data_IF_533816621850
#
_entry.id   IF_533816621850
#
_cell.length_a   1.000
_cell.length_b   1.000
_cell.length_c   1.000
_cell.angle_alpha   90.00
_cell.angle_beta   90.00
_cell.angle_gamma   90.00
#
_symmetry.space_group_name_H-M   'P 1'
#
loop_
_entity.id
_entity.type
_entity.pdbx_description
1 polymer ?
#
# COMPACT_ATOMS: atom_id res chain seq x y z
N UNK A 1 4.31 14.93 -23.94
CA UNK A 1 6.12 14.64 -22.84
C UNK A 1 6.15 13.68 -21.80
N UNK A 2 7.05 12.77 -21.98
CA UNK A 2 7.40 11.50 -21.02
C UNK A 2 7.91 12.07 -19.75
N UNK A 3 7.17 11.86 -18.40
CA UNK A 3 7.82 11.99 -17.13
C UNK A 3 8.27 10.42 -16.84
N UNK A 4 9.26 10.11 -16.34
CA UNK A 4 10.23 8.69 -15.88
C UNK A 4 10.37 9.45 -14.54
N UNK A 5 9.80 8.73 -13.11
CA UNK A 5 10.49 8.55 -11.92
C UNK A 5 10.66 7.42 -11.63
N UNK A 6 11.80 7.74 -10.87
CA UNK A 6 12.41 6.34 -10.14
C UNK A 6 11.44 6.19 -8.93
N UNK A 7 11.94 4.79 -8.48
CA UNK A 7 11.53 4.54 -6.89
C UNK A 7 11.45 5.48 -6.21
N UNK A 8 12.91 6.00 -5.94
CA UNK A 8 13.30 6.84 -5.04
C UNK A 8 12.76 8.02 -4.94
N UNK A 9 12.63 8.82 -6.65
CA UNK A 9 12.01 9.87 -6.56
C UNK A 9 10.25 10.07 -5.91
N UNK A 10 9.60 8.81 -6.30
CA UNK A 10 7.93 8.64 -5.79
C UNK A 10 7.66 8.83 -3.98
N UNK A 11 9.05 7.90 -3.74
CA UNK A 11 8.72 7.78 -2.23
C UNK A 11 9.13 8.95 -1.72
N UNK A 12 10.11 9.74 -1.89
CA UNK A 12 10.37 11.55 -1.83
C UNK A 12 9.29 12.42 -1.94
N UNK A 13 8.64 11.70 -3.37
CA UNK A 13 7.21 12.97 -3.41
C UNK A 13 6.08 12.47 -2.10
N UNK A 14 5.96 11.04 -2.07
CA UNK A 14 5.25 10.62 -1.23
C UNK A 14 5.52 10.81 0.49
N UNK A 15 6.62 11.58 1.02
CA UNK A 15 7.48 11.42 2.16
C UNK A 15 6.87 9.78 2.71
N UNK A 16 7.59 8.82 1.72
CA UNK A 16 7.27 7.56 2.23
C UNK A 16 8.68 7.00 2.44
N UNK A 17 8.73 6.36 3.87
CA UNK A 17 9.73 5.85 4.86
C UNK A 17 10.25 5.18 3.68
N UNK A 18 11.85 4.77 3.75
CA UNK A 18 12.29 3.48 3.05
C UNK A 18 13.46 3.04 4.09
N UNK A 19 12.61 2.37 4.72
CA UNK A 19 13.20 1.41 5.55
C UNK A 19 14.37 0.40 5.26
N UNK A 20 15.89 0.14 5.68
CA UNK A 20 16.65 -0.52 5.39
C UNK A 20 16.26 -2.00 6.12
N UNK A 21 16.27 -2.80 5.59
CA UNK A 21 15.60 -4.27 5.95
C UNK A 21 16.49 -5.04 5.54
N UNK A 22 16.52 -6.49 6.47
CA UNK A 22 17.77 -7.69 5.92
C UNK A 22 17.07 -7.90 4.84
N UNK A 23 17.87 -8.80 3.89
CA UNK A 23 17.30 -9.64 2.59
C UNK A 23 16.65 -10.74 2.59
N UNK A 24 16.09 -11.34 3.71
CA UNK A 24 15.20 -12.42 4.26
C UNK A 24 13.58 -11.51 4.62
N UNK A 25 14.00 -10.29 5.27
CA UNK A 25 12.23 -9.92 5.01
C UNK A 25 11.24 -9.82 3.97
N UNK A 26 12.05 -9.42 3.10
CA UNK A 26 10.68 -9.58 1.67
C UNK A 26 10.43 -10.38 1.52
N UNK A 27 11.20 -11.50 1.47
CA UNK A 27 10.85 -12.94 1.14
C UNK A 27 9.50 -13.41 1.90
N UNK A 28 9.54 -13.20 3.46
CA UNK A 28 9.13 -13.40 4.58
C UNK A 28 7.23 -12.78 4.24
N UNK A 29 7.13 -11.59 3.91
CA UNK A 29 6.27 -10.21 4.15
C UNK A 29 5.55 -11.17 2.78
N UNK A 30 5.99 -11.54 1.55
CA UNK A 30 5.75 -12.37 0.17
C UNK A 30 5.00 -13.57 0.70
N UNK A 31 5.49 -14.43 1.21
CA UNK A 31 5.26 -15.54 2.26
C UNK A 31 3.63 -15.42 2.68
N UNK A 32 3.61 -14.73 3.14
CA UNK A 32 2.88 -14.18 4.34
C UNK A 32 1.43 -13.67 3.38
N UNK A 33 1.87 -12.89 2.68
CA UNK A 33 0.36 -12.39 1.51
C UNK A 33 -0.16 -13.21 0.96
N UNK A 34 0.85 -14.06 0.57
CA UNK A 34 0.52 -15.46 -0.50
C UNK A 34 -0.61 -16.21 0.07
N UNK A 35 -0.72 -17.08 1.34
CA UNK A 35 -1.48 -17.30 2.38
C UNK A 35 -2.60 -16.57 2.47
N UNK A 36 -2.26 -15.30 3.03
CA UNK A 36 -3.47 -14.00 3.42
C UNK A 36 -4.16 -13.50 1.91
N UNK A 37 -3.99 -13.71 1.23
CA UNK A 37 -4.19 -12.75 -0.19
C UNK A 37 -4.39 -11.90 0.08
N UNK A 38 -4.14 -10.55 1.02
CA UNK A 38 -3.80 -9.91 1.77
C UNK A 38 -3.70 -8.52 0.33
N UNK A 39 -3.67 -8.87 -0.77
CA UNK A 39 -3.34 -7.70 -1.97
C UNK A 39 -4.18 -8.03 -2.85
N UNK A 40 -5.46 -9.00 -2.93
CA UNK A 40 -6.50 -9.29 -3.61
C UNK A 40 -7.76 -7.97 -4.01
N UNK A 41 -8.00 -7.71 -4.72
CA UNK A 41 -9.41 -6.88 -4.48
C UNK A 41 -10.23 -7.21 -4.12
N UNK A 42 -10.67 -7.80 -3.81
CA UNK A 42 -12.06 -8.39 -2.53
C UNK A 42 -11.58 -8.10 -1.32
N UNK A 43 -10.20 -7.70 -0.68
CA UNK A 43 -9.59 -7.40 0.08
C UNK A 43 -9.65 -5.89 0.74
N UNK A 44 -8.72 -5.82 -0.23
CA UNK A 44 -8.12 -4.05 -0.64
C UNK A 44 -8.62 -3.11 -1.13
N UNK A 45 -9.87 -3.35 -1.96
CA UNK A 45 -10.36 -2.89 -3.33
C UNK A 45 -9.72 -2.20 -4.45
N UNK A 46 -10.71 -1.52 -5.20
CA UNK A 46 -9.89 -1.83 -6.54
C UNK A 46 -8.88 0.04 -6.83
N UNK A 47 -7.83 -0.08 -6.47
CA UNK A 47 -6.76 0.64 -6.36
C UNK A 47 -7.10 2.02 -7.44
N UNK A 48 -7.52 1.79 -8.29
CA UNK A 48 -7.74 2.52 -9.28
C UNK A 48 -8.84 3.58 -9.28
N UNK A 49 -9.75 3.18 -8.63
CA UNK A 49 -11.15 3.94 -8.41
C UNK A 49 -10.86 4.63 -7.31
N UNK A 50 -10.19 4.03 -5.66
CA UNK A 50 -9.68 4.11 -4.98
C UNK A 50 -8.78 5.91 -4.97
N UNK A 51 -8.21 5.82 -5.91
CA UNK A 51 -7.16 6.95 -5.93
C UNK A 51 -7.65 8.29 -6.63
N UNK A 52 -9.17 8.27 -7.15
CA UNK A 52 -9.85 9.16 -7.73
C UNK A 52 -10.69 9.86 -6.28
N UNK A 53 -10.82 9.25 -5.34
CA UNK A 53 -11.46 10.11 -3.98
C UNK A 53 -10.08 9.85 -3.30
N UNK A 54 -9.57 10.12 -3.10
CA UNK A 54 -8.25 10.50 -2.22
C UNK A 54 -7.68 11.65 -2.68
N UNK A 55 -7.90 12.63 -1.72
CA UNK A 55 -7.38 14.20 -1.53
C UNK A 55 -5.74 14.15 -0.86
N UNK A 56 -5.88 13.34 -0.20
CA UNK A 56 -4.44 13.76 0.25
C UNK A 56 -3.72 13.75 -0.34
N UNK A 57 -1.93 13.68 0.12
CA UNK A 57 -0.75 14.00 -0.75
C UNK A 57 0.62 13.14 0.10
N UNK A 58 0.27 12.13 0.83
CA UNK A 58 1.47 11.57 1.91
C UNK A 58 0.80 9.90 1.57
N UNK A 59 1.90 9.71 1.86
CA UNK A 59 1.73 7.87 2.17
C UNK A 59 1.24 7.70 3.52
N UNK A 60 1.20 8.82 4.83
CA UNK A 60 0.36 9.11 5.75
C UNK A 60 -0.84 9.42 6.08
N UNK A 61 -1.17 10.13 4.94
CA UNK A 61 -2.83 10.29 4.56
C UNK A 61 -3.29 9.82 4.27
N UNK A 62 -2.92 8.74 3.25
CA UNK A 62 -3.92 7.52 2.46
C UNK A 62 -3.09 6.10 3.59
N UNK A 63 -2.30 6.41 4.10
CA UNK A 63 -2.96 5.21 5.34
C UNK A 63 -3.97 5.85 6.35
N UNK A 64 -4.52 6.38 7.31
CA UNK A 64 -5.46 7.02 8.08
C UNK A 64 -6.83 7.25 7.77
N UNK A 65 -6.43 7.83 5.89
CA UNK A 65 -8.01 7.94 4.98
C UNK A 65 -8.55 6.64 4.55
N UNK A 66 -7.12 5.61 4.36
CA UNK A 66 -7.71 4.31 4.26
C UNK A 66 -8.21 3.12 5.47
N UNK A 67 -7.86 3.67 6.26
CA UNK A 67 -7.81 2.52 7.91
C UNK A 67 -9.57 3.20 8.35
N UNK A 68 -9.51 4.77 7.93
CA UNK A 68 -11.08 5.00 8.53
C UNK A 68 -12.57 4.57 7.76
N UNK A 69 -11.94 4.05 6.18
CA UNK A 69 -12.94 3.79 5.37
C UNK A 69 -13.36 2.29 5.80
N UNK A 70 -12.02 1.72 5.94
CA UNK A 70 -11.83 0.44 6.02
C UNK A 70 -11.16 -0.51 7.33
N UNK A 71 -12.00 -0.38 8.07
CA UNK A 71 -11.62 -0.43 9.36
C UNK A 71 -11.06 -2.13 9.55
N UNK A 72 -11.85 -2.83 9.19
CA UNK A 72 -12.28 -4.67 8.75
C UNK A 72 -10.68 -5.12 7.89
N UNK A 73 -10.16 -4.23 6.97
CA UNK A 73 -9.47 -5.02 6.61
C UNK A 73 -8.59 -5.86 6.26
N UNK A 74 -7.72 -5.98 7.37
CA UNK A 74 -6.98 -6.80 8.17
C UNK A 74 -7.99 -8.15 8.75
N UNK A 75 -8.63 -7.95 9.23
CA UNK A 75 -9.68 -9.45 9.41
C UNK A 75 -10.16 -9.88 8.08
N UNK A 76 -9.98 -8.91 7.22
CA UNK A 76 -11.19 -9.54 6.18
C UNK A 76 -10.21 -10.35 4.82
N UNK A 77 -8.66 -9.78 5.20
CA UNK A 77 -8.00 -10.60 4.47
C UNK A 77 -7.61 -12.09 5.37
N UNK A 78 -8.22 -12.67 6.26
CA UNK A 78 -7.80 -13.28 6.74
C UNK A 78 -8.98 -14.35 6.95
N UNK A 79 -9.50 -14.76 5.68
CA UNK A 79 -10.19 -16.48 5.09
C UNK A 79 -9.65 -17.32 4.64
#
# INVERSE_FOLDING_TARGET
MKIVLTLSEVREALNAPSPVLPTYVSPILNLANRFAGGTRPRVVGQMSDLIQDFDGRTLDDWAKWYQERYPNTVSDAVV
#
